data_IF_186113165041
#
_entry.id   IF_186113165041
#
_cell.length_a   1.000
_cell.length_b   1.000
_cell.length_c   1.000
_cell.angle_alpha   90.00
_cell.angle_beta   90.00
_cell.angle_gamma   90.00
#
_symmetry.space_group_name_H-M   'P 1'
#
loop_
_entity.id
_entity.type
_entity.pdbx_description
1 polymer ?
#
# COMPACT_ATOMS: atom_id res chain seq x y z
N UNK A 1 23.18 3.75 -21.02
CA UNK A 1 24.13 3.27 -20.23
C UNK A 1 22.08 3.96 -19.10
N UNK A 2 21.78 3.09 -18.42
CA UNK A 2 21.04 4.11 -17.50
C UNK A 2 21.53 3.76 -15.95
N UNK A 3 21.44 5.19 -15.39
CA UNK A 3 22.65 5.41 -14.83
C UNK A 3 22.04 4.82 -13.15
N UNK A 4 22.48 4.17 -12.51
CA UNK A 4 22.08 2.86 -11.52
C UNK A 4 21.85 4.11 -10.00
N UNK A 5 22.16 5.42 -10.01
CA UNK A 5 22.04 6.53 -9.04
C UNK A 5 20.47 6.63 -9.02
N UNK A 6 19.74 5.87 -9.16
CA UNK A 6 18.15 6.35 -8.23
C UNK A 6 17.65 5.06 -7.77
N UNK A 7 18.57 4.81 -6.64
CA UNK A 7 17.85 4.12 -5.20
C UNK A 7 16.85 5.62 -5.18
N UNK A 8 15.43 5.00 -5.34
CA UNK A 8 14.29 5.41 -5.33
C UNK A 8 14.27 6.70 -4.19
N UNK A 9 14.20 7.74 -3.76
CA UNK A 9 14.73 8.38 -2.80
C UNK A 9 13.26 8.08 -1.54
N UNK A 10 12.77 7.22 -0.81
CA UNK A 10 11.86 6.97 -0.32
C UNK A 10 12.19 7.92 0.86
N UNK A 11 13.23 9.04 1.08
CA UNK A 11 13.27 9.08 2.42
C UNK A 11 12.57 10.30 2.17
N UNK A 12 12.21 11.26 1.10
CA UNK A 12 11.75 12.52 0.34
C UNK A 12 10.06 11.78 0.87
N UNK A 13 9.70 10.34 -0.01
CA UNK A 13 8.63 9.82 0.64
C UNK A 13 8.01 9.18 2.00
N UNK A 14 9.12 8.96 2.51
CA UNK A 14 8.89 8.82 3.63
C UNK A 14 8.47 10.07 4.97
N UNK A 15 9.48 11.01 4.61
CA UNK A 15 9.34 12.18 5.27
C UNK A 15 7.99 13.06 5.11
N UNK A 16 7.46 13.39 3.90
CA UNK A 16 5.96 13.62 3.41
C UNK A 16 5.05 13.24 4.23
N UNK A 17 5.28 11.95 4.34
CA UNK A 17 3.84 10.90 5.19
C UNK A 17 4.38 10.77 6.40
N UNK A 18 5.84 11.42 7.06
CA UNK A 18 5.51 10.82 8.63
C UNK A 18 4.82 11.60 9.54
N UNK A 19 4.55 12.95 8.94
CA UNK A 19 3.54 14.22 9.69
C UNK A 19 2.16 13.78 9.60
N UNK A 20 2.05 12.64 8.58
CA UNK A 20 0.21 12.43 8.45
C UNK A 20 -0.19 11.90 9.47
N UNK A 21 -0.92 11.78 9.75
CA UNK A 21 -2.10 11.37 11.01
C UNK A 21 -2.20 9.89 10.64
N UNK A 22 -2.54 8.86 11.31
CA UNK A 22 -3.10 7.39 11.18
C UNK A 22 -4.43 7.77 11.21
N UNK A 23 -5.17 6.98 9.65
CA UNK A 23 -6.97 6.92 9.56
C UNK A 23 -7.63 6.66 10.56
N UNK A 24 -8.52 7.15 10.60
CA UNK A 24 -9.33 6.66 12.12
C UNK A 24 -9.95 5.67 11.89
N UNK A 25 -10.39 5.55 13.57
CA UNK A 25 -11.10 4.12 13.48
C UNK A 25 -12.01 3.49 13.19
N UNK A 26 -12.89 4.34 12.69
CA UNK A 26 -14.23 4.30 11.83
C UNK A 26 -13.81 4.36 10.08
N UNK A 27 -12.85 4.63 9.49
CA UNK A 27 -12.82 4.44 8.43
C UNK A 27 -12.23 3.65 7.33
N UNK A 28 -13.41 3.57 6.43
CA UNK A 28 -13.23 2.71 5.88
C UNK A 28 -13.03 3.14 4.37
N UNK A 29 -11.75 2.88 3.15
CA UNK A 29 -12.00 2.76 2.27
C UNK A 29 -12.87 2.93 1.15
N UNK A 30 -12.97 3.50 0.16
CA UNK A 30 -14.05 3.27 -1.11
C UNK A 30 -13.21 2.81 -1.91
N UNK A 31 -11.53 2.58 -1.65
CA UNK A 31 -10.93 2.16 -3.14
C UNK A 31 -9.59 1.89 -2.44
N UNK A 32 -9.02 0.85 -2.63
CA UNK A 32 -7.93 0.06 -2.17
C UNK A 32 -6.96 -0.34 -3.30
N UNK A 33 -6.12 0.28 -3.30
CA UNK A 33 -4.95 0.28 -4.64
C UNK A 33 -3.89 -0.33 -4.20
N UNK A 34 -3.21 -1.43 -4.62
CA UNK A 34 -1.67 -1.93 -4.34
C UNK A 34 -0.89 -2.06 -5.11
N UNK A 35 0.16 -1.55 -5.23
CA UNK A 35 1.38 -1.46 -5.92
C UNK A 35 2.55 -2.40 -5.40
N UNK A 36 3.43 -2.67 -6.12
CA UNK A 36 4.61 -3.24 -6.66
C UNK A 36 5.43 -3.33 -7.53
N UNK A 37 6.62 -3.75 -7.58
CA UNK A 37 7.45 -3.95 -8.87
C UNK A 37 6.99 -4.19 -9.92
N UNK A 38 6.29 -5.43 -9.99
CA UNK A 38 5.82 -6.19 -10.90
C UNK A 38 4.23 -5.77 -11.59
N UNK A 39 3.89 -5.38 -10.20
CA UNK A 39 2.65 -4.66 -11.07
C UNK A 39 2.67 -3.10 -11.68
N UNK A 40 3.23 -2.76 -11.12
CA UNK A 40 3.93 -1.00 -12.04
C UNK A 40 4.38 -1.72 -13.60
N UNK A 41 5.12 -2.65 -13.53
CA UNK A 41 5.91 -2.92 -15.02
C UNK A 41 4.73 -3.32 -15.62
N UNK A 42 3.69 -4.27 -15.24
CA UNK A 42 2.43 -4.82 -16.10
C UNK A 42 1.67 -3.71 -16.47
N UNK A 43 1.46 -2.46 -15.59
CA UNK A 43 0.52 -1.89 -15.91
C UNK A 43 1.36 -0.36 -17.09
N UNK A 44 2.63 -0.64 -17.03
CA UNK A 44 3.26 -0.01 -17.88
C UNK A 44 3.59 -0.51 -19.26
N UNK A 45 3.72 -1.66 -19.17
CA UNK A 45 3.79 -2.73 -20.80
C UNK A 45 2.06 -2.60 -20.88
N UNK A 46 1.14 -3.00 -20.60
CA UNK A 46 -0.63 -3.42 -20.36
C UNK A 46 -1.26 -1.96 -21.37
N UNK A 47 -0.66 -0.45 -20.59
CA UNK A 47 -1.73 0.49 -20.60
C UNK A 47 -2.86 -0.30 -19.72
N UNK A 48 -2.92 -0.83 -18.93
CA UNK A 48 -4.58 -0.89 -17.62
C UNK A 48 -3.57 -1.02 -16.55
N UNK A 49 -4.48 -0.40 -15.52
CA UNK A 49 -4.59 0.16 -14.37
C UNK A 49 -4.59 -1.20 -13.35
N UNK A 50 -5.31 -2.52 -14.00
CA UNK A 50 -5.35 -3.55 -12.75
C UNK A 50 -4.87 -4.53 -13.50
N UNK A 51 -3.59 -5.11 -12.66
CA UNK A 51 -2.78 -6.16 -12.63
C UNK A 51 -3.33 -6.98 -11.78
N UNK A 52 -4.26 -8.60 -12.13
CA UNK A 52 -4.48 -9.48 -11.23
C UNK A 52 -2.97 -10.88 -11.66
N UNK A 53 -2.28 -11.18 -10.70
CA UNK A 53 -1.74 -11.98 -10.71
C UNK A 53 -1.32 -12.81 -9.41
N UNK A 54 -0.98 -14.40 -9.21
CA UNK A 54 -0.83 -14.96 -7.95
C UNK A 54 0.35 -14.88 -8.17
N UNK A 55 1.62 -14.48 -6.60
CA UNK A 55 2.43 -14.33 -6.63
C UNK A 55 3.22 -15.96 -6.15
N UNK A 56 4.18 -16.41 -6.70
CA UNK A 56 4.76 -17.49 -5.69
C UNK A 56 6.09 -17.05 -4.16
N UNK A 57 6.01 -18.08 -3.48
CA UNK A 57 6.38 -17.71 -2.32
C UNK A 57 8.51 -17.55 -2.61
N UNK A 58 8.51 -17.38 -3.66
CA UNK A 58 10.06 -17.82 -4.05
C UNK A 58 10.11 -16.08 -4.96
N UNK A 59 9.14 -15.18 -4.74
CA UNK A 59 9.44 -14.14 -5.85
C UNK A 59 8.86 -12.75 -5.10
N UNK A 60 9.59 -12.81 -3.64
CA UNK A 60 9.34 -11.65 -2.67
C UNK A 60 8.78 -10.59 -3.52
N UNK A 61 8.21 -9.65 -2.95
CA UNK A 61 8.07 -8.33 -3.62
C UNK A 61 9.35 -7.22 -3.39
N UNK A 62 10.08 -6.75 -3.50
CA UNK A 62 10.91 -5.55 -3.30
C UNK A 62 10.61 -4.28 -2.56
N UNK A 63 9.37 -4.32 -2.66
CA UNK A 63 8.07 -3.10 -1.91
C UNK A 63 7.08 -3.48 -2.28
N UNK A 64 6.14 -3.14 -1.43
CA UNK A 64 4.93 -2.93 -1.57
C UNK A 64 4.13 -1.81 -0.67
N UNK A 65 3.20 -0.98 -1.75
CA UNK A 65 3.03 -0.23 -1.46
C UNK A 65 1.28 0.42 -1.76
N UNK A 66 0.45 0.25 -0.46
CA UNK A 66 -0.96 0.10 -0.29
C UNK A 66 -1.38 1.51 -0.12
N UNK A 67 -2.67 2.00 -1.04
CA UNK A 67 -3.05 3.33 -1.08
C UNK A 67 -4.68 3.19 -0.58
N UNK A 68 -5.34 4.09 -0.06
CA UNK A 68 -6.69 4.09 0.31
C UNK A 68 -7.21 5.48 -0.21
N UNK A 69 -7.87 5.26 -0.57
CA UNK A 69 -8.99 6.54 -1.82
C UNK A 69 -7.69 7.79 -1.98
N UNK A 70 -6.92 7.05 -2.59
CA UNK A 70 -5.37 7.95 -3.04
C UNK A 70 -4.36 7.93 -2.45
N UNK A 71 -4.33 7.88 -0.88
CA UNK A 71 -3.81 8.25 0.46
C UNK A 71 -2.48 7.04 0.60
N UNK A 72 -1.69 7.36 1.00
CA UNK A 72 -0.74 6.16 1.07
C UNK A 72 -0.71 5.33 2.60
N UNK A 73 -1.04 4.31 2.80
CA UNK A 73 -1.75 3.55 4.06
C UNK A 73 -0.68 2.94 4.90
N UNK A 74 0.02 2.30 3.56
CA UNK A 74 1.30 0.78 4.24
C UNK A 74 2.07 1.20 2.79
N UNK A 75 3.70 1.63 3.55
CA UNK A 75 4.93 0.93 2.71
C UNK A 75 5.61 0.03 3.47
N UNK A 76 5.92 -0.97 2.68
CA UNK A 76 6.85 -1.86 3.06
C UNK A 76 8.06 -1.95 2.09
N UNK A 77 9.20 -2.27 1.94
CA UNK A 77 10.75 -2.63 1.40
C UNK A 77 11.15 -3.32 1.94
N UNK A 78 11.58 -4.45 1.33
CA UNK A 78 12.15 -5.69 1.41
C UNK A 78 11.59 -6.26 2.77
N UNK A 79 10.23 -6.56 3.30
CA UNK A 79 9.77 -6.98 4.25
C UNK A 79 9.49 -6.08 5.28
N UNK A 80 9.98 -4.97 5.38
CA UNK A 80 9.95 -4.08 6.04
C UNK A 80 8.64 -3.14 6.17
N UNK A 81 8.05 -2.79 7.06
CA UNK A 81 7.15 -1.67 7.56
C UNK A 81 7.93 -0.66 7.59
N UNK A 82 7.59 0.64 6.63
CA UNK A 82 8.70 1.85 6.90
C UNK A 82 7.22 2.69 7.15
N UNK A 83 6.56 2.50 6.40
CA UNK A 83 4.67 3.73 6.67
C UNK A 83 4.04 2.33 7.31
N UNK A 84 2.91 2.82 8.30
CA UNK A 84 1.99 1.96 8.88
C UNK A 84 1.08 2.83 9.58
N UNK A 85 -0.26 3.76 8.46
CA UNK A 85 -1.42 4.59 9.11
C UNK A 85 -2.34 3.78 9.23
N UNK A 86 -2.59 2.46 9.66
CA UNK A 86 -3.80 1.70 9.85
C UNK A 86 -3.77 0.99 11.41
N UNK A 87 -2.48 1.51 11.95
CA UNK A 87 -2.52 1.26 13.15
C UNK A 87 -4.39 1.39 14.22
N UNK A 88 -4.76 2.27 13.95
CA UNK A 88 -5.89 2.91 14.65
C UNK A 88 -7.19 2.36 13.83
N UNK A 89 -7.42 1.74 12.73
CA UNK A 89 -8.00 1.08 12.08
C UNK A 89 -8.70 -0.12 12.29
N UNK A 90 -9.18 0.16 13.72
CA UNK A 90 -10.33 -1.36 14.47
C UNK A 90 -11.37 -0.63 15.17
N UNK A 91 -12.90 -0.39 14.66
CA UNK A 91 -13.91 -0.85 14.64
C UNK A 91 -15.21 -1.44 13.89
N UNK A 92 -14.62 -2.48 13.70
CA UNK A 92 -15.62 -3.43 12.29
C UNK A 92 -16.95 -4.33 13.50
N UNK A 93 -16.02 -4.83 14.59
CA UNK A 93 -16.65 -5.92 14.96
C UNK A 93 -17.77 -5.80 16.16
N UNK A 94 -17.81 -4.60 16.40
CA UNK A 94 -19.21 -4.11 17.21
C UNK A 94 -20.87 -3.74 16.12
N UNK A 95 -20.27 -3.27 15.25
CA UNK A 95 -21.53 -2.83 14.56
C UNK A 95 -22.14 -4.97 13.43
N UNK A 96 -21.06 -5.32 13.24
CA UNK A 96 -21.96 -6.90 12.90
C UNK A 96 -22.74 -7.42 13.60
N UNK A 97 -22.51 -7.69 14.99
CA UNK A 97 -23.27 -8.18 15.96
C UNK A 97 -24.67 -7.65 16.27
N UNK A 98 -25.23 -5.88 15.78
CA UNK A 98 -26.29 -5.27 15.67
C UNK A 98 -27.31 -5.81 14.37
N UNK A 99 -26.45 -6.28 13.44
CA UNK A 99 -26.98 -6.70 12.15
C UNK A 99 -27.55 -8.12 11.89
N UNK A 100 -27.55 -9.02 13.13
CA UNK A 100 -28.08 -10.28 13.17
C UNK A 100 -29.45 -10.16 14.15
N UNK A 101 -30.38 -8.93 14.98
CA UNK A 101 -30.96 -8.51 15.53
C UNK A 101 -32.65 -8.17 15.29
#
# INVERSE_FOLDING_TARGET
>A
MFSEDKESDWNGLIEDIAGLPDFPPDYSPNVIEMFDQQGLLAGMVSGQVVYECQRESSQPSEYVAWYFDGQLALFCVKGNILINRMNLMVIGASIVDSWEG
#
